data_IF_988371400113
#
_entry.id   IF_988371400113
#
_cell.length_a   1.000
_cell.length_b   1.000
_cell.length_c   1.000
_cell.angle_alpha   90.00
_cell.angle_beta   90.00
_cell.angle_gamma   90.00
#
_symmetry.space_group_name_H-M   'P 1'
#
loop_
_entity.id
_entity.type
_entity.pdbx_description
1 polymer ?
#
# COMPACT_ATOMS: atom_id res chain seq x y z
N UNK A 1 -11.98 -11.70 5.63
CA UNK A 1 -12.70 -10.56 5.54
C UNK A 1 -11.46 -9.01 5.10
N UNK A 2 -11.69 -8.88 3.71
CA UNK A 2 -11.11 -7.97 3.01
C UNK A 2 -10.98 -6.29 4.21
N UNK A 3 -9.29 -6.15 4.60
CA UNK A 3 -9.48 -5.38 4.90
C UNK A 3 -8.49 -3.79 4.58
N UNK A 4 -7.72 -3.94 3.72
CA UNK A 4 -6.92 -3.51 2.81
C UNK A 4 -7.36 -3.40 1.21
N UNK A 5 -7.26 -2.39 0.83
CA UNK A 5 -7.39 -2.09 -0.85
C UNK A 5 -6.65 -1.45 -1.43
N UNK A 6 -5.73 -2.20 -2.57
CA UNK A 6 -4.30 -1.53 -2.68
C UNK A 6 -5.15 -0.54 -4.50
N UNK A 7 -4.31 0.42 -4.39
CA UNK A 7 -4.63 1.33 -5.56
C UNK A 7 -3.46 0.99 -6.90
N UNK A 8 -3.67 1.17 -7.51
CA UNK A 8 -2.63 1.33 -9.08
C UNK A 8 -1.22 1.13 -8.58
N UNK A 9 -0.91 2.47 -8.00
CA UNK A 9 0.58 2.92 -7.67
C UNK A 9 1.05 1.93 -6.43
N UNK A 10 0.09 1.37 -5.35
CA UNK A 10 0.94 0.61 -4.80
C UNK A 10 1.14 -0.96 -5.26
N UNK A 11 0.04 -1.26 -6.14
CA UNK A 11 0.67 -2.53 -7.21
C UNK A 11 1.56 -2.09 -8.31
N UNK A 12 1.86 -1.08 -8.57
CA UNK A 12 3.20 -1.17 -9.32
C UNK A 12 4.43 -0.59 -8.60
N UNK A 13 4.39 -0.07 -7.12
CA UNK A 13 5.91 -0.34 -6.01
C UNK A 13 5.76 -1.65 -5.58
N UNK A 14 4.94 -2.54 -5.63
CA UNK A 14 4.93 -4.06 -5.20
C UNK A 14 5.74 -4.70 -6.53
N UNK A 15 5.47 -4.13 -7.66
CA UNK A 15 5.98 -5.02 -9.22
C UNK A 15 6.94 -4.72 -9.06
N UNK A 16 7.66 -3.71 -9.15
CA UNK A 16 8.88 -3.12 -9.23
C UNK A 16 9.82 -2.80 -8.16
N UNK A 17 9.02 -3.73 -6.87
CA UNK A 17 10.07 -3.71 -5.32
C UNK A 17 10.71 -2.72 -4.95
N UNK A 18 9.71 -1.37 -5.19
CA UNK A 18 10.37 0.07 -4.92
C UNK A 18 10.29 0.30 -3.57
N UNK A 19 9.66 -0.65 -2.77
CA UNK A 19 9.33 0.00 -1.32
C UNK A 19 8.87 -1.73 -1.06
N UNK A 20 9.96 -1.29 -0.15
CA UNK A 20 10.53 -2.26 1.49
C UNK A 20 9.32 -2.12 2.17
N UNK A 21 8.86 -0.85 2.53
CA UNK A 21 8.23 -0.96 3.77
C UNK A 21 6.70 -1.72 3.22
N UNK A 22 6.39 -1.00 2.08
CA UNK A 22 5.09 -1.76 1.37
C UNK A 22 5.12 -3.29 1.65
N UNK A 23 6.07 -4.27 1.04
CA UNK A 23 6.58 -5.34 0.60
C UNK A 23 6.54 -6.09 2.38
N UNK A 24 7.40 -5.29 3.43
CA UNK A 24 7.11 -5.66 4.48
C UNK A 24 5.80 -5.94 5.19
N UNK A 25 4.74 -4.91 4.72
CA UNK A 25 3.50 -4.86 5.44
C UNK A 25 2.47 -5.78 4.40
N UNK A 26 2.97 -6.24 3.27
CA UNK A 26 2.04 -6.71 2.75
C UNK A 26 2.65 -8.39 3.53
N UNK A 27 3.72 -8.65 3.43
CA UNK A 27 4.49 -9.91 3.98
C UNK A 27 3.86 -10.52 5.93
N UNK A 28 3.55 -8.73 6.65
CA UNK A 28 2.87 -9.29 8.15
C UNK A 28 1.50 -9.41 7.70
N UNK A 29 0.93 -8.67 7.10
CA UNK A 29 -0.40 -8.93 6.14
C UNK A 29 -0.74 -10.51 6.46
N UNK A 30 -2.60 -10.64 6.40
CA UNK A 30 -2.57 -12.60 6.88
C UNK A 30 -3.31 -12.77 5.35
N UNK A 31 -2.75 -13.45 4.65
CA UNK A 31 -3.57 -13.79 3.14
C UNK A 31 -5.04 -13.86 3.27
N UNK A 32 -5.35 -12.87 1.85
CA UNK A 32 -6.87 -12.64 1.73
C UNK A 32 -7.33 -11.44 2.68
N UNK A 33 -6.63 -10.55 3.12
CA UNK A 33 -6.96 -9.39 3.93
C UNK A 33 -6.89 -8.45 3.03
N UNK A 34 -6.52 -8.45 1.83
CA UNK A 34 -5.95 -7.74 0.62
C UNK A 34 -6.15 -8.14 -0.53
N UNK A 35 -7.38 -6.97 -1.04
CA UNK A 35 -7.49 -7.25 -2.46
C UNK A 35 -7.07 -5.55 -3.14
N UNK A 36 -7.56 -6.00 -4.50
CA UNK A 36 -7.48 -4.49 -5.45
C UNK A 36 -8.47 -4.41 -5.95
N UNK A 37 -8.73 -3.40 -6.11
CA UNK A 37 -10.02 -2.70 -6.66
C UNK A 37 -10.40 -2.83 -8.15
N UNK A 38 -11.53 -3.82 -8.56
CA UNK A 38 -11.75 -3.76 -9.59
C UNK A 38 -11.35 -2.25 -11.22
N UNK A 39 -11.66 -1.26 -10.63
CA UNK A 39 -10.95 -0.14 -11.05
C UNK A 39 -9.83 0.17 -11.50
N UNK A 40 -9.14 -0.46 -10.16
CA UNK A 40 -7.72 -0.08 -10.43
C UNK A 40 -6.79 -1.35 -11.58
N UNK A 41 -7.47 -2.27 -11.14
CA UNK A 41 -6.87 -3.71 -11.63
C UNK A 41 -7.57 -3.38 -13.46
N UNK A 42 -8.56 -2.73 -13.80
CA UNK A 42 -8.86 -2.01 -14.65
C UNK A 42 -7.74 -1.13 -15.77
N UNK A 43 -7.18 0.05 -14.70
CA UNK A 43 -6.13 1.02 -14.90
C UNK A 43 -4.99 -0.03 -14.88
N UNK A 44 -4.59 -0.92 -14.65
CA UNK A 44 -3.52 -1.46 -14.62
C UNK A 44 -2.90 -2.17 -16.26
N UNK A 45 -4.40 -3.10 -16.56
CA UNK A 45 -4.39 -4.04 -17.96
C UNK A 45 -4.48 -2.54 -18.71
N UNK A 46 -5.04 -1.53 -19.05
CA UNK A 46 -4.94 -0.29 -19.78
C UNK A 46 -3.79 -0.12 -19.95
N UNK A 47 -2.67 0.52 -18.51
CA UNK A 47 -1.26 0.82 -18.82
C UNK A 47 -0.57 -0.36 -19.09
N UNK A 48 -0.38 -1.66 -18.95
CA UNK A 48 0.07 -2.78 -19.62
C UNK A 48 0.03 -3.09 -20.92
N UNK A 49 -0.99 -2.38 -21.73
CA UNK A 49 -1.33 -2.71 -23.18
C UNK A 49 -1.21 -1.41 -23.90
N UNK A 50 -1.17 -0.13 -22.92
CA UNK A 50 -0.15 1.26 -24.04
C UNK A 50 1.27 1.10 -23.13
N UNK A 51 2.17 0.02 -22.90
CA UNK A 51 3.23 -0.08 -22.19
C UNK A 51 4.18 -0.93 -23.75
N UNK A 52 5.64 -0.49 -23.92
CA UNK A 52 6.60 -1.11 -24.96
C UNK A 52 6.48 -2.41 -24.13
N UNK A 53 6.23 -3.02 -23.06
CA UNK A 53 6.41 -4.31 -22.83
C UNK A 53 5.63 -4.98 -22.80
N UNK A 54 4.38 -5.14 -23.24
CA UNK A 54 3.09 -5.41 -23.16
C UNK A 54 2.77 -6.97 -22.35
N UNK A 55 3.56 -7.92 -23.07
CA UNK A 55 3.60 -9.21 -22.97
C UNK A 55 4.07 -9.72 -21.64
N UNK A 56 5.28 -8.67 -21.51
CA UNK A 56 6.22 -8.86 -19.63
C UNK A 56 5.33 -8.29 -18.95
N UNK A 57 4.49 -6.94 -19.05
CA UNK A 57 3.58 -6.85 -18.06
C UNK A 57 1.90 -7.05 -18.02
N UNK A 58 1.55 -8.23 -19.16
CA UNK A 58 0.73 -8.54 -18.95
C UNK A 58 0.73 -10.40 -17.79
N UNK A 59 1.81 -10.98 -18.16
CA UNK A 59 2.28 -11.97 -17.61
C UNK A 59 2.40 -11.41 -16.43
N UNK A 60 3.08 -10.24 -15.74
CA UNK A 60 3.58 -10.17 -14.42
C UNK A 60 1.83 -9.44 -13.44
N UNK A 61 1.04 -8.96 -14.54
CA UNK A 61 -0.58 -8.55 -14.20
C UNK A 61 -0.40 -9.74 -13.45
N UNK A 62 -1.05 -11.03 -14.62
CA UNK A 62 -1.29 -12.45 -14.73
C UNK A 62 -1.26 -13.03 -13.21
N UNK A 63 0.06 -12.45 -12.92
CA UNK A 63 0.60 -13.52 -11.52
C UNK A 63 0.08 -12.93 -10.50
N UNK A 64 0.33 -11.38 -10.55
CA UNK A 64 -0.24 -10.64 -9.27
C UNK A 64 -2.02 -10.77 -9.05
N UNK A 65 -2.66 -10.78 -9.80
CA UNK A 65 -4.32 -11.29 -10.16
C UNK A 65 -4.34 -12.94 -9.60
N UNK A 66 -3.39 -13.69 -9.53
CA UNK A 66 -3.40 -15.07 -9.39
C UNK A 66 -3.69 -15.03 -7.72
N UNK A 67 -2.89 -14.09 -7.14
CA UNK A 67 -2.74 -14.50 -5.50
C UNK A 67 -3.37 -12.94 -4.78
N UNK A 68 -3.73 -12.13 -5.52
CA UNK A 68 -4.38 -11.04 -5.23
C UNK A 68 -6.11 -11.40 -5.51
N UNK A 69 -7.13 -11.10 -4.31
CA UNK A 69 -8.41 -10.92 -5.05
C UNK A 69 -8.68 -9.79 -5.38
N UNK A 70 -9.94 -10.14 -6.78
CA UNK A 70 -9.95 -8.54 -7.29
C UNK A 70 -11.73 -8.23 -6.30
N UNK A 71 -11.97 -7.18 -5.50
CA UNK A 71 -13.09 -6.52 -5.13
C UNK A 71 -13.45 -5.57 -5.59
N UNK A 72 -14.94 -6.15 -6.56
CA UNK A 72 -15.60 -5.17 -7.12
C UNK A 72 -16.57 -4.34 -6.37
N UNK A 73 -16.70 -4.63 -4.79
CA UNK A 73 -17.05 -3.91 -3.81
C UNK A 73 -16.72 -2.96 -3.46
N UNK A 74 -16.33 -1.23 -3.95
CA UNK A 74 -16.15 -0.16 -3.36
C UNK A 74 -16.40 0.45 -2.27
N UNK A 75 -15.70 -1.05 -1.52
CA UNK A 75 -15.25 -0.88 -0.26
C UNK A 75 -14.05 0.85 0.48
N UNK A 76 -15.00 1.44 0.08
CA UNK A 76 -14.31 2.73 0.41
C UNK A 76 -13.82 2.20 2.02
N UNK A 77 -12.84 1.87 2.41
CA UNK A 77 -11.72 1.75 3.54
C UNK A 77 -11.10 2.92 3.39
N UNK A 78 -11.69 4.14 3.01
CA UNK A 78 -11.01 5.42 3.14
C UNK A 78 -10.88 5.91 4.54
N UNK A 79 -10.21 5.15 5.81
CA UNK A 79 -10.03 5.15 7.37
C UNK A 79 -9.96 4.25 8.12
N UNK A 80 -8.35 4.29 8.82
CA UNK A 80 -8.20 4.37 9.70
C UNK A 80 -6.52 4.79 9.81
N UNK A 81 -6.28 6.32 9.97
CA UNK A 81 -5.01 6.45 10.45
C UNK A 81 -4.75 5.49 11.98
N UNK A 82 -4.05 5.17 11.65
CA UNK A 82 -3.57 4.31 12.80
C UNK A 82 -3.41 5.43 14.42
N UNK A 83 -4.71 5.94 15.29
CA UNK A 83 -4.38 6.17 16.55
C UNK A 83 -4.11 4.82 17.46
N UNK A 84 -2.94 4.66 18.01
CA UNK A 84 -2.66 4.60 18.98
C UNK A 84 -0.81 4.80 18.99
N UNK A 85 0.00 5.38 19.69
CA UNK A 85 -0.31 5.14 20.69
C UNK A 85 0.56 7.21 21.35
N UNK A 86 -0.28 7.95 22.31
CA UNK A 86 0.45 8.64 23.22
C UNK A 86 0.92 8.49 24.07
N UNK A 87 2.11 9.46 24.43
CA UNK A 87 2.62 9.60 24.93
C UNK A 87 3.47 10.70 25.44
N UNK A 88 3.27 11.96 25.34
CA UNK A 88 3.54 12.84 26.76
C UNK A 88 5.17 12.26 27.03
N UNK A 89 5.85 13.98 27.30
CA UNK A 89 6.47 14.41 28.06
C UNK A 89 8.10 14.08 28.24
N UNK A 90 8.85 15.19 28.41
CA UNK A 90 10.22 15.12 28.24
C UNK A 90 11.08 15.69 27.07
N UNK A 91 11.76 16.88 27.17
CA UNK A 91 12.29 17.92 28.10
C UNK A 91 12.54 18.98 27.68
N UNK A 92 11.48 20.18 27.61
CA UNK A 92 12.41 21.45 27.64
C UNK A 92 13.51 21.63 28.73
N UNK A 93 14.45 21.00 28.64
CA UNK A 93 15.66 21.67 29.51
C UNK A 93 15.46 23.28 29.43
N UNK A 94 15.10 23.97 30.25
CA UNK A 94 15.33 25.06 30.79
C UNK A 94 17.04 24.80 31.23
N UNK A 95 17.76 25.53 30.57
CA UNK A 95 19.46 25.98 31.11
C UNK A 95 19.58 27.49 31.03
N UNK A 96 18.77 28.56 31.38
CA UNK A 96 19.75 29.45 32.03
C UNK A 96 20.06 29.55 33.35
N UNK A 97 21.26 29.55 33.39
CA UNK A 97 21.52 30.54 34.45
C UNK A 97 22.66 31.51 33.87
N UNK A 98 22.66 32.90 33.87
CA UNK A 98 22.51 34.15 34.90
C UNK A 98 24.22 34.10 35.40
N UNK A 99 24.77 36.28 35.23
CA UNK A 99 25.70 36.69 35.85
C UNK A 99 26.78 36.25 35.45
N UNK A 100 27.37 37.40 34.94
CA UNK A 100 27.39 39.22 35.63
C UNK A 100 27.94 39.97 34.35
#
# INVERSE_FOLDING_TARGET
>A
MIEWLLDTNAVIALVTRRSEILLRRIESSEPGTLAVSSIAAHELYFGAYRSQRVDFNLETLRLLFTDLEISTSSVRMCGRPARSGRSLRGAARRSAPMTS
#
